data_IF_216702310632
#
_entry.id   IF_216702310632
#
_cell.length_a   1.000
_cell.length_b   1.000
_cell.length_c   1.000
_cell.angle_alpha   90.00
_cell.angle_beta   90.00
_cell.angle_gamma   90.00
#
_symmetry.space_group_name_H-M   'P 1'
#
loop_
_entity.id
_entity.type
_entity.pdbx_description
1 polymer ?
#
# COMPACT_ATOMS: atom_id res chain seq x y z
N UNK A 1 22.71 -18.00 29.18
CA UNK A 1 22.91 -19.55 29.68
C UNK A 1 21.45 -20.20 30.19
N UNK A 2 20.52 -20.57 29.27
CA UNK A 2 19.53 -21.34 29.72
C UNK A 2 19.60 -22.65 30.10
N UNK A 3 18.70 -22.95 30.68
CA UNK A 3 18.47 -23.94 31.55
C UNK A 3 17.19 -24.42 31.97
N UNK A 4 16.28 -25.15 31.29
CA UNK A 4 15.47 -26.12 31.79
C UNK A 4 14.06 -26.16 31.22
N UNK A 5 14.62 -27.18 30.08
CA UNK A 5 13.79 -27.96 29.47
C UNK A 5 14.14 -29.23 30.19
N UNK A 6 12.80 -30.04 30.75
CA UNK A 6 12.88 -31.67 30.80
C UNK A 6 11.52 -31.96 31.45
N UNK A 7 10.52 -32.91 30.86
CA UNK A 7 9.66 -33.75 31.38
C UNK A 7 8.34 -33.41 31.06
N UNK A 8 7.94 -33.49 29.91
CA UNK A 8 7.31 -34.81 29.57
C UNK A 8 5.71 -35.25 30.13
N UNK A 9 4.90 -35.55 29.53
CA UNK A 9 4.40 -36.71 28.11
C UNK A 9 2.80 -36.89 28.30
N UNK A 10 2.47 -36.29 27.15
CA UNK A 10 1.10 -37.62 26.94
C UNK A 10 0.12 -37.98 27.21
N UNK A 11 -0.97 -37.06 26.41
CA UNK A 11 -2.21 -38.06 26.23
C UNK A 11 -2.68 -37.72 25.04
N UNK A 12 -2.48 -38.76 24.31
CA UNK A 12 -3.51 -39.16 23.34
C UNK A 12 -4.46 -39.50 23.66
N UNK A 13 -6.12 -39.42 22.86
CA UNK A 13 -7.06 -40.53 22.50
C UNK A 13 -8.15 -40.25 21.97
N UNK A 14 -7.87 -40.59 20.25
CA UNK A 14 -8.94 -40.66 19.52
C UNK A 14 -10.37 -40.41 19.64
N UNK A 15 -11.39 -39.44 19.12
CA UNK A 15 -12.67 -39.86 19.02
C UNK A 15 -13.37 -40.17 17.62
N UNK A 16 -12.99 -41.43 17.00
CA UNK A 16 -13.92 -41.62 16.07
C UNK A 16 -15.33 -42.57 16.62
N UNK A 17 -16.04 -42.12 15.78
CA UNK A 17 -17.49 -43.48 16.01
C UNK A 17 -18.52 -42.96 14.96
N UNK A 18 -18.99 -43.22 13.95
CA UNK A 18 -20.14 -43.20 13.43
C UNK A 18 -21.22 -44.19 13.99
N UNK A 19 -21.92 -44.11 13.56
CA UNK A 19 -23.31 -45.15 13.81
C UNK A 19 -24.90 -44.34 13.59
N UNK A 20 -25.43 -44.61 12.19
CA UNK A 20 -26.47 -45.82 11.43
C UNK A 20 -27.80 -45.75 12.51
N UNK A 21 -28.38 -45.24 12.09
CA UNK A 21 -29.99 -45.86 11.81
C UNK A 21 -30.69 -45.89 10.31
N UNK A 22 -30.58 -46.60 9.60
CA UNK A 22 -31.34 -47.45 8.94
C UNK A 22 -32.81 -46.10 8.07
N UNK A 23 -33.19 -47.00 6.96
CA UNK A 23 -33.22 -48.27 6.14
C UNK A 23 -33.92 -47.91 4.78
N UNK A 24 -34.01 -48.55 3.80
CA UNK A 24 -34.75 -49.33 2.76
C UNK A 24 -34.15 -48.44 1.87
N UNK A 25 -33.37 -49.18 0.41
CA UNK A 25 -33.65 -49.73 -0.47
C UNK A 25 -34.33 -49.74 -1.76
N UNK A 26 -34.03 -49.70 -2.70
CA UNK A 26 -34.63 -50.08 -3.90
C UNK A 26 -33.99 -49.31 -5.40
N UNK A 27 -33.14 -49.66 -6.02
CA UNK A 27 -33.13 -50.77 -6.96
C UNK A 27 -33.40 -49.97 -8.16
N UNK A 28 -32.04 -50.48 -9.09
CA UNK A 28 -31.86 -50.59 -10.52
C UNK A 28 -32.11 -49.21 -11.25
N UNK A 29 -31.19 -49.25 -12.58
CA UNK A 29 -30.33 -49.83 -13.48
C UNK A 29 -30.00 -49.31 -14.78
N UNK A 30 -28.71 -49.85 -15.01
CA UNK A 30 -28.20 -49.57 -16.53
C UNK A 30 -28.89 -49.46 -17.54
N UNK A 31 -29.22 -48.70 -19.01
CA UNK A 31 -28.64 -49.78 -20.11
C UNK A 31 -28.45 -48.27 -21.02
N UNK A 32 -27.37 -49.14 -22.42
CA UNK A 32 -26.87 -48.44 -23.20
C UNK A 32 -27.65 -48.70 -24.11
N UNK A 33 -27.55 -48.08 -25.53
CA UNK A 33 -27.36 -48.33 -26.94
C UNK A 33 -28.41 -49.06 -27.82
N UNK A 34 -29.08 -47.93 -28.89
CA UNK A 34 -29.05 -48.55 -30.21
C UNK A 34 -30.00 -49.54 -30.80
N UNK A 35 -29.77 -49.30 -32.31
CA UNK A 35 -30.69 -48.48 -33.22
C UNK A 35 -31.85 -49.07 -34.27
N UNK A 36 -32.62 -48.42 -34.70
CA UNK A 36 -33.43 -48.72 -36.39
C UNK A 36 -33.96 -47.50 -37.40
N UNK A 37 -33.92 -47.57 -38.29
CA UNK A 37 -34.00 -46.93 -39.39
C UNK A 37 -35.75 -47.02 -39.60
N UNK A 38 -35.90 -45.62 -40.62
CA UNK A 38 -37.13 -45.63 -41.60
C UNK A 38 -36.46 -44.43 -41.95
N UNK A 39 -36.55 -44.50 -43.90
CA UNK A 39 -37.19 -43.21 -44.68
C UNK A 39 -38.46 -43.06 -44.63
N UNK A 40 -39.07 -41.81 -44.69
CA UNK A 40 -39.68 -41.47 -45.38
C UNK A 40 -39.22 -40.09 -46.83
N UNK A 41 -39.43 -40.33 -47.84
CA UNK A 41 -39.13 -39.08 -48.74
C UNK A 41 -40.71 -38.99 -48.72
N UNK A 42 -40.97 -37.68 -48.67
CA UNK A 42 -42.01 -36.69 -49.83
C UNK A 42 -40.97 -35.48 -49.80
N UNK A 43 -41.08 -35.15 -51.37
CA UNK A 43 -40.63 -33.85 -52.10
C UNK A 43 -42.29 -33.24 -51.95
N UNK A 44 -42.15 -32.11 -51.55
CA UNK A 44 -42.79 -30.58 -52.07
C UNK A 44 -42.13 -29.44 -52.02
N UNK A 45 -42.10 -28.95 -53.29
CA UNK A 45 -41.47 -27.81 -53.46
C UNK A 45 -42.26 -26.53 -52.96
N UNK A 46 -41.24 -25.73 -52.37
CA UNK A 46 -41.87 -24.80 -51.97
C UNK A 46 -40.39 -23.22 -52.35
N UNK A 47 -41.27 -22.62 -53.15
CA UNK A 47 -40.11 -21.67 -53.48
C UNK A 47 -40.47 -20.40 -52.46
N UNK A 48 -39.58 -20.56 -51.06
CA UNK A 48 -39.47 -18.98 -50.67
C UNK A 48 -38.26 -18.25 -51.13
N UNK A 49 -37.85 -17.48 -51.84
CA UNK A 49 -37.10 -16.08 -51.86
C UNK A 49 -36.31 -15.88 -50.52
N UNK A 50 -35.45 -16.43 -50.24
CA UNK A 50 -34.57 -16.06 -49.35
C UNK A 50 -33.90 -14.90 -50.00
N UNK A 51 -34.69 -13.25 -48.69
CA UNK A 51 -33.97 -12.43 -49.11
C UNK A 51 -32.57 -12.16 -48.31
N UNK A 52 -31.72 -12.10 -48.73
CA UNK A 52 -30.44 -12.22 -48.15
C UNK A 52 -29.94 -10.54 -47.57
N UNK A 53 -30.49 -10.49 -46.54
CA UNK A 53 -30.85 -9.24 -45.35
C UNK A 53 -29.15 -9.18 -45.82
N UNK A 54 -28.41 -8.57 -46.70
CA UNK A 54 -27.73 -7.53 -46.61
C UNK A 54 -27.96 -6.27 -45.64
N UNK A 55 -28.13 -6.74 -44.21
CA UNK A 55 -28.07 -5.62 -42.98
C UNK A 55 -26.63 -5.27 -43.66
N UNK A 56 -25.72 -4.66 -43.79
CA UNK A 56 -24.87 -3.75 -43.39
C UNK A 56 -25.24 -3.11 -42.00
N UNK A 57 -25.06 -4.25 -41.18
CA UNK A 57 -25.11 -3.45 -39.57
C UNK A 57 -24.06 -2.48 -39.72
N UNK A 58 -23.82 -1.29 -39.71
CA UNK A 58 -22.86 -0.66 -39.63
C UNK A 58 -22.62 -0.83 -38.02
N UNK A 59 -21.32 -1.62 -37.37
CA UNK A 59 -21.16 -1.77 -35.64
C UNK A 59 -21.54 -0.24 -35.43
N UNK A 60 -22.32 -0.31 -34.72
CA UNK A 60 -22.03 1.21 -33.60
C UNK A 60 -21.56 0.85 -32.37
N UNK A 61 -20.28 1.93 -33.18
CA UNK A 61 -19.22 1.91 -32.30
C UNK A 61 -19.16 2.38 -30.68
N UNK A 62 -20.19 3.17 -30.34
CA UNK A 62 -20.56 3.41 -28.95
C UNK A 62 -21.28 2.02 -28.13
N UNK A 63 -20.79 0.87 -28.60
CA UNK A 63 -21.83 -0.39 -27.83
C UNK A 63 -20.78 -1.72 -27.92
N UNK A 64 -19.64 -1.21 -27.64
CA UNK A 64 -18.87 -2.41 -26.22
C UNK A 64 -17.69 -2.45 -25.49
N UNK A 65 -17.57 -1.36 -25.16
CA UNK A 65 -16.66 -2.02 -23.84
C UNK A 65 -16.73 -2.83 -23.30
N UNK A 66 -15.75 -3.85 -23.01
CA UNK A 66 -15.87 -4.82 -21.72
C UNK A 66 -16.13 -4.61 -20.41
N UNK A 67 -15.97 -3.10 -20.46
CA UNK A 67 -15.78 -2.76 -19.05
C UNK A 67 -17.54 -2.37 -18.90
N UNK A 68 -17.60 -2.68 -17.54
CA UNK A 68 -18.81 -1.80 -16.76
C UNK A 68 -19.06 -0.40 -16.77
N UNK A 69 -19.54 0.75 -17.27
CA UNK A 69 -19.50 2.14 -17.34
C UNK A 69 -18.71 2.51 -15.50
N UNK A 70 -19.09 2.25 -14.76
CA UNK A 70 -18.30 2.55 -13.78
C UNK A 70 -16.86 2.04 -13.61
N UNK A 71 -16.28 1.16 -14.28
CA UNK A 71 -15.16 0.19 -13.83
C UNK A 71 -14.12 0.80 -15.04
N UNK A 72 -14.50 1.61 -15.52
CA UNK A 72 -13.91 1.78 -16.88
C UNK A 72 -12.36 2.10 -16.91
N UNK A 73 -11.18 1.76 -17.99
CA UNK A 73 -9.69 1.63 -17.25
C UNK A 73 -9.52 3.65 -17.53
N UNK A 74 -8.51 3.82 -16.67
CA UNK A 74 -7.95 4.75 -16.56
C UNK A 74 -6.76 4.96 -17.93
N UNK A 75 -6.87 5.92 -18.90
CA UNK A 75 -5.61 5.96 -19.29
C UNK A 75 -4.01 6.70 -19.09
N UNK A 76 -3.36 6.51 -18.68
CA UNK A 76 -1.80 7.53 -18.64
C UNK A 76 -0.74 7.28 -19.58
N UNK A 77 -0.34 8.49 -19.83
CA UNK A 77 0.63 8.64 -21.00
C UNK A 77 2.22 8.10 -20.11
N UNK A 78 2.71 7.09 -20.28
CA UNK A 78 4.43 7.54 -19.95
C UNK A 78 5.03 8.16 -20.67
N UNK A 79 5.88 8.23 -20.08
CA UNK A 79 7.70 8.90 -20.71
C UNK A 79 8.82 8.34 -20.82
N UNK A 80 9.24 8.45 -22.05
CA UNK A 80 11.43 7.99 -21.46
C UNK A 80 11.77 9.18 -20.76
N UNK A 81 12.63 8.52 -20.15
CA UNK A 81 13.40 9.59 -19.08
C UNK A 81 15.20 9.43 -19.63
N UNK A 82 15.59 10.73 -19.86
CA UNK A 82 15.78 12.16 -19.55
C UNK A 82 15.08 13.14 -20.30
N UNK A 83 14.34 12.44 -21.59
CA UNK A 83 13.70 13.64 -22.35
C UNK A 83 12.27 13.54 -22.48
N UNK A 84 11.44 13.05 -21.58
CA UNK A 84 10.47 13.50 -21.33
C UNK A 84 9.38 13.53 -22.71
N UNK A 85 9.86 12.19 -23.34
CA UNK A 85 9.14 12.33 -24.96
C UNK A 85 7.99 10.99 -24.48
N UNK A 86 6.84 11.01 -24.87
CA UNK A 86 5.90 10.22 -24.84
C UNK A 86 5.77 8.88 -25.71
N UNK A 87 5.95 7.96 -24.99
CA UNK A 87 5.97 6.46 -25.74
C UNK A 87 4.75 6.03 -25.59
N UNK A 88 3.62 5.56 -24.92
CA UNK A 88 2.67 5.20 -24.79
C UNK A 88 1.57 5.49 -23.75
N UNK A 89 0.35 4.80 -24.43
CA UNK A 89 -1.38 4.96 -23.15
C UNK A 89 -0.93 3.54 -22.40
N UNK A 90 -1.01 3.66 -21.21
CA UNK A 90 -1.29 2.90 -20.14
C UNK A 90 -2.59 2.92 -19.82
N UNK A 91 -3.25 1.70 -19.46
CA UNK A 91 -4.46 1.62 -19.18
C UNK A 91 -4.42 1.27 -17.46
N UNK A 92 -5.08 1.68 -16.48
CA UNK A 92 -5.35 1.16 -14.85
C UNK A 92 -6.74 1.41 -14.89
N UNK A 93 -6.79 0.68 -13.86
CA UNK A 93 -8.15 0.46 -13.02
C UNK A 93 -8.57 1.73 -12.50
N UNK A 94 -10.12 2.09 -12.61
CA UNK A 94 -10.35 3.24 -11.91
C UNK A 94 -10.11 3.67 -10.02
N UNK A 95 -10.17 2.21 -9.99
CA UNK A 95 -9.95 1.52 -8.34
C UNK A 95 -8.70 2.27 -8.10
N UNK A 96 -7.51 2.70 -8.72
CA UNK A 96 -6.32 3.26 -8.35
C UNK A 96 -5.95 4.37 -8.92
N UNK A 97 -6.48 5.00 -9.24
CA UNK A 97 -6.33 6.30 -9.94
C UNK A 97 -7.04 7.17 -10.26
N UNK A 98 -8.18 6.93 -10.18
CA UNK A 98 -9.59 8.00 -9.78
C UNK A 98 -10.57 7.47 -8.91
N UNK A 99 -10.27 7.52 -7.18
CA UNK A 99 -10.80 7.27 -6.56
C UNK A 99 -11.07 8.62 -5.95
N UNK A 100 -12.10 9.31 -5.23
CA UNK A 100 -12.86 10.33 -4.65
C UNK A 100 -12.10 10.90 -3.54
N UNK A 101 -11.64 11.78 -3.12
CA UNK A 101 -10.74 12.21 -2.12
C UNK A 101 -11.31 12.06 -1.04
N UNK A 102 -10.76 11.13 -0.22
CA UNK A 102 -11.12 11.07 1.46
C UNK A 102 -9.94 11.78 2.25
N UNK A 103 -10.19 13.04 2.89
CA UNK A 103 -9.15 13.36 3.56
C UNK A 103 -9.01 12.42 5.52
N UNK A 104 -10.33 12.64 5.76
CA UNK A 104 -10.59 11.29 7.10
C UNK A 104 -9.54 9.68 6.42
N UNK A 105 -9.26 9.16 5.51
CA UNK A 105 -8.53 7.96 5.43
C UNK A 105 -7.33 8.59 4.89
N UNK A 106 -6.76 9.79 4.70
CA UNK A 106 -5.31 10.08 4.10
C UNK A 106 -4.92 10.79 5.76
N UNK A 107 -5.55 11.34 6.40
CA UNK A 107 -5.16 11.11 7.81
C UNK A 107 -4.74 10.25 8.75
N UNK A 108 -5.57 9.22 8.52
CA UNK A 108 -5.68 8.25 9.50
C UNK A 108 -4.01 7.57 9.09
N UNK A 109 -4.28 7.48 7.39
CA UNK A 109 -2.76 6.80 7.69
C UNK A 109 -1.55 7.34 7.69
N UNK A 110 -1.69 8.71 7.57
CA UNK A 110 0.18 9.89 7.54
C UNK A 110 0.03 9.38 9.19
N UNK A 111 -1.06 9.95 9.97
CA UNK A 111 -1.07 9.74 11.77
C UNK A 111 -0.41 8.43 12.12
N UNK A 112 -0.77 7.31 11.62
CA UNK A 112 -0.19 5.92 11.71
C UNK A 112 0.96 6.21 11.23
N UNK A 113 1.46 6.41 10.46
CA UNK A 113 2.84 6.07 10.03
C UNK A 113 3.72 7.45 10.73
N UNK A 114 3.35 8.29 11.47
CA UNK A 114 4.13 9.01 12.10
C UNK A 114 4.24 8.31 13.59
N UNK A 115 3.06 7.72 14.45
CA UNK A 115 3.11 7.16 15.70
C UNK A 115 4.35 5.96 15.33
N UNK A 116 4.06 5.35 14.09
CA UNK A 116 4.66 4.39 14.11
C UNK A 116 6.53 4.36 13.94
N UNK A 117 6.63 5.46 13.06
CA UNK A 117 7.74 5.97 13.34
C UNK A 117 8.93 6.61 14.54
N UNK A 118 7.97 6.67 15.57
CA UNK A 118 8.37 7.88 16.73
C UNK A 118 8.57 6.64 17.61
N UNK A 119 9.86 7.14 17.99
CA UNK A 119 10.74 5.91 18.62
C UNK A 119 10.41 5.90 20.58
N UNK A 120 9.74 7.36 21.18
CA UNK A 120 9.41 7.27 22.33
C UNK A 120 10.08 6.79 23.70
N UNK A 121 11.48 7.38 22.99
CA UNK A 121 12.29 7.33 24.40
C UNK A 121 12.59 7.87 25.65
N UNK A 122 11.48 9.01 25.89
CA UNK A 122 12.11 9.84 26.48
C UNK A 122 11.47 9.00 28.47
N UNK A 123 12.49 9.70 29.24
CA UNK A 123 11.97 8.69 30.28
C UNK A 123 12.51 9.40 31.64
N UNK A 124 12.18 9.82 32.41
CA UNK A 124 12.02 10.82 34.17
C UNK A 124 11.91 9.40 34.86
N UNK A 125 12.99 9.97 35.33
CA UNK A 125 13.25 9.12 37.63
C UNK A 125 11.71 9.21 37.85
N UNK A 126 11.45 8.29 38.64
CA UNK A 126 10.19 8.35 39.25
C UNK A 126 10.72 8.95 41.02
N UNK A 127 10.00 9.40 42.33
CA UNK A 127 10.57 9.29 43.28
C UNK A 127 11.46 7.95 43.72
N UNK A 128 11.41 6.74 43.26
CA UNK A 128 12.00 5.69 43.92
C UNK A 128 13.30 5.23 42.99
N UNK A 129 13.63 6.04 41.88
CA UNK A 129 14.57 5.77 40.99
C UNK A 129 15.54 6.88 41.27
N UNK A 130 15.03 8.04 41.83
CA UNK A 130 15.98 9.02 42.46
C UNK A 130 17.20 8.67 43.07
N UNK A 131 18.30 8.36 43.22
CA UNK A 131 19.17 8.53 44.06
C UNK A 131 19.30 9.25 45.17
N UNK A 132 19.07 8.39 46.59
CA UNK A 132 18.95 8.92 47.73
C UNK A 132 18.44 8.09 48.99
N UNK A 133 18.36 8.77 50.17
CA UNK A 133 17.72 7.42 51.42
C UNK A 133 16.39 7.81 51.58
N UNK A 134 15.87 6.50 51.48
CA UNK A 134 14.75 6.61 51.96
C UNK A 134 14.35 7.04 53.04
N UNK A 135 15.05 7.13 54.01
CA UNK A 135 14.85 7.30 55.57
C UNK A 135 14.34 8.89 55.40
N UNK A 136 12.77 8.41 56.63
CA UNK A 136 12.52 10.10 56.89
C UNK A 136 13.38 11.35 57.26
N UNK A 137 13.03 12.48 56.81
CA UNK A 137 13.74 13.12 57.14
C UNK A 137 13.70 13.94 58.23
N UNK A 138 12.49 13.73 58.46
CA UNK A 138 12.09 14.54 60.23
C UNK A 138 11.24 13.79 61.18
N UNK A 139 11.16 13.81 62.21
CA UNK A 139 10.16 13.35 63.21
C UNK A 139 9.06 13.47 63.35
N UNK A 140 7.87 12.43 63.58
CA UNK A 140 5.99 12.81 62.74
C UNK A 140 5.61 14.05 63.06
N UNK A 141 5.88 14.40 64.13
CA UNK A 141 5.59 15.36 65.18
C UNK A 141 7.06 16.18 65.95
N UNK A 142 6.81 17.56 66.54
CA UNK A 142 7.53 18.32 67.44
C UNK A 142 8.51 18.97 66.81
N UNK A 143 8.62 19.14 65.24
CA UNK A 143 9.63 19.89 64.76
C UNK A 143 8.98 21.34 64.07
N UNK A 144 7.85 21.54 64.43
CA UNK A 144 6.95 23.06 64.10
C UNK A 144 6.74 23.13 62.87
N UNK A 145 7.21 22.34 61.88
CA UNK A 145 7.76 22.39 60.10
C UNK A 145 6.32 21.21 59.59
N UNK A 146 5.89 21.56 58.55
CA UNK A 146 5.36 20.80 57.43
C UNK A 146 5.66 19.49 57.28
N UNK A 147 5.22 17.88 57.40
CA UNK A 147 5.09 17.11 57.69
C UNK A 147 5.53 16.32 56.43
N UNK A 148 7.01 15.67 56.67
CA UNK A 148 7.93 15.60 55.46
C UNK A 148 7.98 13.68 55.43
N UNK A 149 8.32 13.01 54.19
CA UNK A 149 8.67 11.82 53.93
C UNK A 149 10.06 11.75 53.94
N UNK A 150 10.33 10.86 52.90
CA UNK A 150 11.74 10.73 52.07
C UNK A 150 12.50 12.22 51.75
N UNK A 151 13.41 12.33 51.08
CA UNK A 151 14.06 13.04 50.75
C UNK A 151 13.74 13.49 48.59
N UNK A 152 13.29 11.89 48.18
CA UNK A 152 12.65 12.07 47.04
C UNK A 152 11.42 12.51 46.23
N UNK A 153 10.89 13.04 47.56
CA UNK A 153 9.25 13.83 47.29
C UNK A 153 9.51 14.25 46.34
N UNK A 154 8.55 14.73 45.38
CA UNK A 154 8.25 15.40 43.95
C UNK A 154 8.14 16.73 44.55
N UNK A 155 7.34 16.78 45.39
CA UNK A 155 7.24 18.10 46.27
C UNK A 155 8.66 18.98 46.53
N UNK A 156 9.28 18.17 46.37
CA UNK A 156 11.26 18.74 46.84
C UNK A 156 12.32 19.06 45.38
N UNK A 157 12.93 20.08 45.68
CA UNK A 157 14.16 20.43 44.96
C UNK A 157 15.17 19.30 44.87
N UNK A 158 14.97 18.56 43.44
CA UNK A 158 15.81 17.32 43.18
C UNK A 158 14.97 15.50 43.78
N UNK A 159 13.76 15.59 44.12
CA UNK A 159 13.09 14.57 43.90
C UNK A 159 12.50 14.11 42.97
N UNK A 160 11.97 13.47 42.74
CA UNK A 160 11.33 12.90 41.22
C UNK A 160 10.37 13.41 41.02
N UNK A 161 9.98 12.87 39.03
CA UNK A 161 8.44 13.74 38.48
C UNK A 161 7.60 12.46 38.88
N UNK A 162 6.31 13.46 39.30
CA UNK A 162 5.63 12.54 39.64
C UNK A 162 4.56 11.88 38.39
N UNK A 163 4.41 12.65 37.42
CA UNK A 163 3.74 12.55 36.19
C UNK A 163 4.88 12.98 35.13
N UNK A 164 5.88 12.36 34.84
CA UNK A 164 6.34 12.40 33.66
C UNK A 164 6.56 11.74 32.74
N UNK A 165 7.39 11.74 31.39
CA UNK A 165 7.50 10.86 30.43
C UNK A 165 8.12 9.30 30.46
N UNK A 166 7.36 8.50 30.63
CA UNK A 166 8.60 7.25 30.72
C UNK A 166 8.49 6.09 29.29
N UNK A 167 9.85 5.95 29.00
CA UNK A 167 9.38 4.76 27.31
C UNK A 167 8.27 4.16 27.59
N UNK A 168 7.61 4.05 26.27
CA UNK A 168 6.43 3.65 25.85
C UNK A 168 6.43 3.78 24.04
N UNK A 169 5.81 2.58 23.58
CA UNK A 169 5.56 2.74 21.97
C UNK A 169 4.03 3.66 21.99
N UNK A 170 4.10 4.35 20.95
CA UNK A 170 3.23 4.63 20.27
C UNK A 170 2.85 4.53 19.10
N UNK A 171 2.90 3.16 18.82
CA UNK A 171 2.04 2.84 17.43
C UNK A 171 1.02 2.44 17.71
N UNK A 172 0.44 3.06 17.03
CA UNK A 172 -1.23 2.57 16.60
C UNK A 172 -1.58 1.84 15.48
N UNK A 173 -2.49 0.66 15.47
CA UNK A 173 -3.15 -0.05 14.76
C UNK A 173 -3.87 0.70 13.42
N UNK A 174 -3.48 0.11 12.06
CA UNK A 174 -4.50 0.48 10.96
C UNK A 174 -4.52 -0.52 10.24
N UNK A 175 -6.28 -1.19 9.95
CA UNK A 175 -6.37 -2.39 8.89
C UNK A 175 -5.94 -2.01 7.57
N UNK A 176 -5.26 -2.77 7.17
CA UNK A 176 -4.48 -3.12 5.88
C UNK A 176 -5.25 -2.61 4.93
N UNK A 177 -6.25 -3.03 4.63
CA UNK A 177 -7.83 -2.49 3.54
C UNK A 177 -7.61 -1.27 3.31
N UNK A 178 -7.35 -0.62 4.72
CA UNK A 178 -7.93 0.68 4.76
C UNK A 178 -6.30 1.72 4.27
N UNK A 179 -5.48 1.17 4.77
CA UNK A 179 -3.81 1.53 4.31
C UNK A 179 -3.70 1.69 2.80
N UNK A 180 -4.16 0.48 2.36
CA UNK A 180 -3.87 0.45 0.33
C UNK A 180 -5.23 1.50 0.21
N UNK A 181 -6.43 1.62 0.45
CA UNK A 181 -7.28 2.58 -0.22
C UNK A 181 -6.65 4.03 0.49
N UNK A 182 -5.99 4.59 1.16
CA UNK A 182 -5.18 5.53 1.92
C UNK A 182 -4.08 5.18 0.74
N UNK A 183 -3.72 4.78 -0.34
CA UNK A 183 -2.44 4.70 -1.13
C UNK A 183 -2.98 5.36 -2.34
N UNK A 184 -4.30 4.42 -2.92
CA UNK A 184 -4.81 4.79 -3.91
C UNK A 184 -5.12 6.10 -3.97
N UNK A 185 -5.80 6.53 -2.41
CA UNK A 185 -6.72 7.59 -2.76
C UNK A 185 -5.58 8.81 -3.17
N UNK A 186 -3.89 8.34 -2.32
CA UNK A 186 -3.23 9.39 -2.44
C UNK A 186 -2.65 9.99 -3.83
N UNK A 187 -2.62 8.53 -4.97
CA UNK A 187 -2.23 8.33 -6.15
C UNK A 187 -3.04 9.22 -7.31
N UNK A 188 -4.39 9.05 -6.63
CA UNK A 188 -5.65 9.50 -7.72
C UNK A 188 -5.76 10.86 -7.20
N UNK A 189 -5.45 11.25 -6.11
CA UNK A 189 -5.26 12.96 -6.20
C UNK A 189 -3.95 13.71 -6.88
N UNK A 190 -3.14 12.61 -7.03
CA UNK A 190 -1.83 13.63 -7.56
C UNK A 190 -2.22 13.57 -9.17
N UNK A 191 -2.74 12.04 -9.96
CA UNK A 191 -3.08 12.00 -10.88
C UNK A 191 -3.85 12.97 -11.18
N UNK A 192 -5.42 13.31 -10.73
CA UNK A 192 -6.02 13.65 -10.96
C UNK A 192 -6.21 15.78 -11.07
N UNK A 193 -4.83 15.90 -10.33
CA UNK A 193 -3.99 17.20 -10.53
C UNK A 193 -2.89 17.24 -11.45
N UNK A 194 -2.48 16.16 -12.05
CA UNK A 194 -1.53 16.30 -13.21
C UNK A 194 -0.04 16.23 -12.87
N UNK A 195 -0.32 15.66 -11.79
CA UNK A 195 1.31 15.88 -11.02
C UNK A 195 1.89 14.40 -11.04
N UNK A 196 0.85 13.43 -11.22
CA UNK A 196 1.71 12.20 -11.60
C UNK A 196 1.99 11.92 -12.74
N UNK A 197 3.69 11.64 -13.00
CA UNK A 197 4.20 11.63 -14.24
C UNK A 197 5.15 9.84 -14.46
N UNK A 198 4.27 9.00 -14.84
CA UNK A 198 4.94 7.47 -15.13
C UNK A 198 5.70 7.64 -16.39
N UNK A 199 7.16 7.35 -15.94
CA UNK A 199 8.19 6.47 -16.78
C UNK A 199 8.20 5.36 -16.85
N UNK A 200 8.04 5.00 -18.24
CA UNK A 200 8.52 3.35 -19.03
C UNK A 200 9.83 3.00 -18.47
N UNK A 201 10.39 3.60 -18.46
CA UNK A 201 12.30 3.31 -19.00
C UNK A 201 12.27 3.05 -17.08
N UNK A 202 13.70 3.10 -17.01
CA UNK A 202 14.39 3.05 -15.62
C UNK A 202 15.12 4.82 -15.33
N UNK A 203 14.79 5.52 -14.45
CA UNK A 203 15.51 6.43 -13.79
C UNK A 203 17.02 6.48 -13.66
N UNK A 204 18.22 6.36 -15.15
CA UNK A 204 19.18 6.53 -14.75
C UNK A 204 19.99 7.32 -15.15
N UNK A 205 21.15 7.80 -14.51
CA UNK A 205 21.67 8.64 -15.01
C UNK A 205 23.40 7.82 -15.60
N UNK A 206 23.93 8.28 -16.80
CA UNK A 206 25.16 8.15 -17.05
C UNK A 206 26.26 7.54 -16.10
N UNK A 207 26.94 6.73 -15.68
CA UNK A 207 27.79 6.19 -15.50
C UNK A 207 29.18 7.62 -14.75
N UNK A 208 29.24 7.98 -13.71
CA UNK A 208 30.25 9.17 -13.23
C UNK A 208 29.74 10.68 -13.46
N UNK A 209 28.30 10.86 -13.86
CA UNK A 209 27.83 11.61 -14.19
C UNK A 209 28.16 12.89 -12.58
N UNK A 210 28.35 13.70 -13.12
CA UNK A 210 28.18 14.78 -11.91
C UNK A 210 26.40 14.85 -11.60
N UNK A 211 26.61 15.72 -10.39
CA UNK A 211 25.11 15.74 -9.54
C UNK A 211 24.69 17.17 -10.78
N UNK A 212 24.96 18.10 -11.42
CA UNK A 212 24.94 19.00 -12.12
C UNK A 212 24.03 18.39 -13.29
N UNK A 213 24.36 17.75 -13.69
CA UNK A 213 23.29 16.88 -15.10
C UNK A 213 21.63 16.45 -14.47
N UNK A 214 21.61 16.03 -13.22
CA UNK A 214 20.18 15.91 -13.19
C UNK A 214 19.69 17.80 -12.46
N UNK A 215 20.35 18.24 -11.55
CA UNK A 215 19.57 19.61 -11.33
C UNK A 215 19.57 20.50 -13.10
N UNK A 216 20.27 19.90 -14.08
CA UNK A 216 20.24 20.40 -15.38
C UNK A 216 18.45 19.80 -15.79
N UNK A 217 18.91 18.61 -15.74
CA UNK A 217 17.24 17.74 -15.87
C UNK A 217 15.76 18.20 -15.18
N UNK A 218 16.14 18.20 -14.24
CA UNK A 218 14.53 18.63 -12.91
C UNK A 218 14.86 20.30 -13.70
N UNK A 219 15.85 21.34 -13.84
CA UNK A 219 15.45 22.59 -13.93
C UNK A 219 15.04 22.84 -15.22
N UNK A 220 15.01 22.02 -16.55
CA UNK A 220 14.25 21.39 -18.02
C UNK A 220 13.60 21.98 -17.64
N UNK A 221 12.89 20.98 -16.90
CA UNK A 221 11.65 20.39 -16.71
C UNK A 221 10.75 21.10 -15.84
N UNK A 222 11.40 21.85 -15.39
CA UNK A 222 10.80 22.49 -14.33
C UNK A 222 9.95 22.18 -12.97
N UNK A 223 10.62 20.87 -12.34
CA UNK A 223 10.89 19.60 -11.16
C UNK A 223 11.46 20.75 -10.14
N UNK A 224 11.57 22.22 -10.11
CA UNK A 224 12.70 22.53 -8.90
C UNK A 224 11.30 23.77 -8.13
N UNK A 225 12.16 24.31 -7.06
CA UNK A 225 11.33 25.23 -5.87
C UNK A 225 10.25 26.16 -6.31
N UNK A 226 10.31 26.50 -7.85
CA UNK A 226 9.33 27.65 -8.00
C UNK A 226 7.54 26.91 -8.01
N UNK A 227 7.86 25.91 -8.24
CA UNK A 227 6.54 24.73 -7.93
C UNK A 227 6.19 24.00 -7.02
N UNK A 228 7.36 23.66 -6.75
CA UNK A 228 7.98 22.71 -5.52
C UNK A 228 8.86 21.66 -5.64
N UNK A 229 9.18 20.94 -5.04
CA UNK A 229 9.96 19.53 -4.77
C UNK A 229 9.10 18.56 -5.60
N UNK A 230 9.93 17.72 -6.16
CA UNK A 230 9.94 16.30 -6.83
C UNK A 230 10.12 15.23 -6.15
N UNK A 231 9.31 14.28 -6.00
CA UNK A 231 9.73 12.82 -5.89
C UNK A 231 9.73 11.92 -6.60
N UNK A 232 11.11 11.34 -7.11
CA UNK A 232 11.46 10.26 -7.98
C UNK A 232 11.26 8.50 -7.00
N UNK A 233 10.00 8.01 -7.62
CA UNK A 233 10.53 6.53 -7.40
C UNK A 233 10.92 5.68 -8.47
N UNK A 234 11.82 4.45 -7.86
CA UNK A 234 12.65 3.78 -8.77
C UNK A 234 11.95 2.40 -8.25
N UNK A 235 12.35 1.10 -8.93
CA UNK A 235 12.26 -0.03 -8.71
C UNK A 235 13.09 -0.50 -8.02
N UNK A 236 14.14 -0.48 -8.66
CA UNK A 236 15.27 -0.91 -8.25
C UNK A 236 16.21 0.16 -7.68
N UNK A 237 17.30 -0.22 -6.41
CA UNK A 237 17.96 0.59 -6.26
C UNK A 237 19.40 0.63 -6.64
N UNK A 238 19.86 1.69 -7.28
CA UNK A 238 21.02 2.40 -7.65
C UNK A 238 21.44 3.03 -7.09
N UNK A 239 22.92 2.69 -6.29
CA UNK A 239 23.70 3.46 -4.82
C UNK A 239 24.15 4.79 -5.78
N UNK A 240 24.87 4.86 -6.85
CA UNK A 240 25.00 6.14 -7.87
C UNK A 240 23.88 7.27 -8.05
N UNK A 241 22.54 6.91 -8.62
CA UNK A 241 21.54 7.75 -8.04
C UNK A 241 21.24 7.91 -7.06
N UNK A 242 21.30 7.73 -5.59
CA UNK A 242 21.13 7.58 -4.57
C UNK A 242 22.08 8.87 -4.01
N UNK A 243 23.58 8.35 -3.85
CA UNK A 243 24.67 9.43 -3.20
C UNK A 243 24.00 10.62 -4.31
N UNK A 244 23.65 11.10 -5.81
CA UNK A 244 23.88 12.30 -6.24
C UNK A 244 22.76 12.72 -6.09
N UNK A 245 21.57 12.22 -6.18
CA UNK A 245 20.17 12.59 -5.48
C UNK A 245 19.92 13.43 -4.00
N UNK A 246 20.93 12.34 -3.11
CA UNK A 246 21.27 13.20 -1.37
C UNK A 246 21.88 14.30 -1.40
N UNK A 247 22.43 14.34 -2.28
CA UNK A 247 23.15 16.14 -2.76
C UNK A 247 21.80 16.88 -3.20
N UNK A 248 21.13 16.43 -3.54
CA UNK A 248 20.21 17.55 -4.46
C UNK A 248 18.81 17.65 -3.88
N UNK A 249 18.45 16.99 -2.46
CA UNK A 249 17.58 16.73 -1.67
C UNK A 249 16.42 17.83 -1.20
N UNK A 250 17.29 19.79 -2.08
CA UNK A 250 16.62 20.42 -1.97
C UNK A 250 15.63 20.75 -3.04
N UNK A 251 15.89 20.13 -4.23
CA UNK A 251 15.09 19.89 -5.53
C UNK A 251 14.21 18.52 -5.58
N UNK A 252 15.27 17.07 -5.02
CA UNK A 252 13.94 16.53 -5.53
C UNK A 252 14.51 15.38 -4.56
N UNK A 253 13.19 14.49 -3.97
CA UNK A 253 13.98 13.51 -3.01
C UNK A 253 13.90 11.68 -3.86
N UNK A 254 14.76 11.20 -4.30
CA UNK A 254 14.79 9.66 -4.70
C UNK A 254 14.42 8.59 -2.93
N UNK A 255 13.34 7.83 -3.12
CA UNK A 255 13.17 6.55 -2.94
C UNK A 255 12.84 5.41 -3.48
N UNK A 256 13.23 4.30 -2.81
CA UNK A 256 12.77 2.87 -3.35
C UNK A 256 11.58 2.84 -3.40
N UNK A 257 10.91 1.91 -4.35
CA UNK A 257 9.28 1.33 -4.24
C UNK A 257 8.71 0.81 -3.34
N UNK A 258 9.66 0.40 -2.09
CA UNK A 258 9.89 -0.36 -1.16
C UNK A 258 9.89 0.65 0.43
N UNK A 259 9.98 1.87 0.18
CA UNK A 259 10.74 2.78 1.38
C UNK A 259 9.23 3.45 1.11
N UNK A 260 9.07 3.39 -0.04
CA UNK A 260 7.59 5.11 -0.28
C UNK A 260 6.38 4.88 0.91
N UNK A 261 6.34 6.01 1.33
CA UNK A 261 4.90 5.71 2.50
C UNK A 261 3.60 6.78 1.69
N UNK A 262 2.52 6.74 2.31
CA UNK A 262 1.51 7.55 1.95
C UNK A 262 1.88 9.07 2.28
N UNK A 263 2.77 9.32 3.54
CA UNK A 263 3.40 10.71 3.49
C UNK A 263 3.84 11.19 2.60
N UNK A 264 4.74 10.35 2.17
CA UNK A 264 6.12 10.66 0.97
C UNK A 264 5.39 11.30 -0.45
N UNK A 265 3.98 10.37 -0.38
CA UNK A 265 3.52 10.82 -1.66
C UNK A 265 2.85 12.23 -1.75
N UNK A 266 2.66 12.61 -0.56
CA UNK A 266 2.02 13.81 -0.14
C UNK A 266 2.54 14.93 0.28
N UNK A 267 3.86 15.04 0.33
CA UNK A 267 4.93 15.92 0.67
C UNK A 267 5.74 16.93 -0.11
N UNK A 268 5.81 16.22 -1.91
CA UNK A 268 6.17 16.90 -2.66
C UNK A 268 4.64 17.54 -3.77
N UNK A 269 5.52 18.31 -4.44
CA UNK A 269 4.39 18.66 -5.64
C UNK A 269 4.01 17.98 -6.61
N UNK A 270 4.88 16.78 -7.16
CA UNK A 270 5.04 16.00 -7.89
C UNK A 270 5.31 14.85 -7.85
N UNK A 271 5.17 13.56 -8.28
CA UNK A 271 5.55 12.27 -8.16
C UNK A 271 5.57 11.63 -9.70
N UNK A 272 6.88 11.20 -9.85
CA UNK A 272 7.69 10.70 -10.97
C UNK A 272 7.97 9.40 -10.66
N UNK A 273 7.39 8.43 -10.93
CA UNK A 273 7.34 7.51 -10.62
C UNK A 273 7.75 6.40 -11.89
N UNK A 274 8.55 4.75 -12.00
CA UNK A 274 8.74 4.45 -13.20
C UNK A 274 7.95 3.20 -13.26
N UNK A 275 7.19 2.90 -14.23
CA UNK A 275 6.08 1.94 -14.42
C UNK A 275 6.47 0.55 -13.97
N UNK A 276 7.70 0.20 -13.99
CA UNK A 276 8.04 -1.10 -12.97
C UNK A 276 7.97 -0.71 -11.67
N UNK A 277 8.06 -0.24 -10.81
CA UNK A 277 8.38 0.72 -9.65
C UNK A 277 7.04 0.73 -9.21
N UNK A 278 5.68 1.68 -9.68
CA UNK A 278 4.81 1.33 -10.06
C UNK A 278 3.99 0.22 -9.65
N UNK A 279 4.42 -0.84 -9.94
CA UNK A 279 3.46 -2.17 -10.36
C UNK A 279 3.24 -2.68 -8.59
N UNK A 280 3.77 -3.12 -7.46
CA UNK A 280 3.25 -3.06 -6.39
C UNK A 280 1.82 -2.21 -5.85
N UNK A 281 2.07 -0.77 -6.03
CA UNK A 281 0.62 -0.09 -5.91
C UNK A 281 -0.23 0.09 -7.09
N UNK A 282 0.26 0.02 -8.52
CA UNK A 282 -0.53 -0.19 -9.65
C UNK A 282 -0.43 -0.56 -10.36
N UNK A 283 -1.23 -2.33 -10.49
CA UNK A 283 -0.91 -3.26 -11.22
C UNK A 283 -1.67 -2.93 -12.32
N UNK A 284 -0.73 -3.15 -13.64
CA UNK A 284 -1.55 -2.80 -14.37
C UNK A 284 -2.86 -4.09 -14.79
N UNK A 285 -3.86 -3.59 -15.28
CA UNK A 285 -5.26 -4.00 -15.29
C UNK A 285 -5.21 -4.71 -16.39
N UNK A 286 -3.98 -4.85 -17.22
CA UNK A 286 -4.25 -6.00 -18.57
C UNK A 286 -2.33 -6.47 -18.38
N UNK A 287 -2.43 -6.87 -17.44
CA UNK A 287 -0.87 -8.09 -17.73
C UNK A 287 -0.99 -9.46 -18.24
N UNK A 288 -1.95 -9.19 -19.64
CA UNK A 288 -1.36 -10.17 -20.67
C UNK A 288 -1.18 -9.19 -22.38
N UNK A 289 -0.12 -10.12 -22.77
CA UNK A 289 0.65 -9.54 -23.84
C UNK A 289 2.58 -9.20 -23.19
N UNK A 290 3.30 -9.47 -22.62
CA UNK A 290 4.87 -9.36 -22.74
C UNK A 290 4.64 -11.15 -22.72
N UNK A 291 5.54 -11.38 -23.67
CA UNK A 291 6.06 -12.86 -23.89
C UNK A 291 7.62 -11.89 -23.87
#
# INVERSE_FOLDING_TARGET
>A
MPGSEAFRALRLLSRTSGGLLSGSEAVTGYSLLTPYSQQRRCLTRSMATEAQANALSTPDLSKTSPFAPWDAPVQVMTYNFPSMEPTRLVEYSQKQLQMPIRKDILHRAVIYEGDMTRQGTASTKWRGDVHGSHRKLMAQKGSGRARVGHKQSPIRVGGGVAHGPHPRDFSTGLPAKLYDQAWRIALSYRFARGELIVIDNNIAIPSKSTPFLMERILKEHGWNTKKGRSTLITADFDEELFDTMDKLKRFATLRDSSEVDVKNLLETERLIIEKRGAGPVLPVALAGFEE
#
